data_IF_736918509228
#
_entry.id   IF_736918509228
#
_cell.length_a   1.000
_cell.length_b   1.000
_cell.length_c   1.000
_cell.angle_alpha   90.00
_cell.angle_beta   90.00
_cell.angle_gamma   90.00
#
_symmetry.space_group_name_H-M   'P 1'
#
loop_
_entity.id
_entity.type
_entity.pdbx_description
1 polymer ?
#
# COMPACT_ATOMS: atom_id res chain seq x y z
N UNK A 1 2.33 16.30 15.83
CA UNK A 1 4.15 16.29 16.16
C UNK A 1 5.07 16.58 15.55
N UNK A 2 5.82 15.82 15.11
CA UNK A 2 7.34 16.34 14.90
C UNK A 2 7.22 17.27 13.66
N UNK A 3 6.25 17.50 12.78
CA UNK A 3 6.00 18.22 11.86
C UNK A 3 5.68 19.79 12.42
N UNK A 4 4.32 19.80 13.43
CA UNK A 4 4.64 20.90 14.12
C UNK A 4 5.37 21.45 14.91
N UNK A 5 6.20 20.58 14.90
CA UNK A 5 7.80 20.96 16.42
C UNK A 5 8.41 21.92 15.52
N UNK A 6 8.07 21.62 14.05
CA UNK A 6 9.70 22.08 13.14
C UNK A 6 10.86 21.17 13.07
N UNK A 7 10.74 19.48 13.64
CA UNK A 7 11.57 18.97 14.31
C UNK A 7 11.96 18.31 12.00
N UNK A 8 10.92 18.21 11.41
CA UNK A 8 11.24 17.45 10.47
C UNK A 8 9.82 18.38 9.32
N UNK A 9 11.11 18.38 8.29
CA UNK A 9 9.73 18.58 6.75
C UNK A 9 9.15 17.48 6.41
N UNK A 10 8.04 17.40 6.34
CA UNK A 10 7.23 16.16 5.62
C UNK A 10 7.24 16.22 3.99
N UNK A 11 8.29 15.23 3.92
CA UNK A 11 8.15 14.69 2.47
C UNK A 11 6.70 14.92 1.68
N UNK A 12 6.54 15.94 0.47
CA UNK A 12 5.81 15.96 -0.66
C UNK A 12 5.47 14.42 -0.99
N UNK A 13 4.34 14.17 -1.21
CA UNK A 13 4.09 12.63 -1.61
C UNK A 13 4.80 11.48 -1.24
N UNK A 14 4.88 11.36 0.10
CA UNK A 14 5.80 10.54 0.84
C UNK A 14 5.18 8.83 1.08
N UNK A 15 4.34 8.50 0.75
CA UNK A 15 3.17 7.33 0.39
C UNK A 15 3.79 7.04 -1.16
N UNK A 16 4.19 7.68 -1.97
CA UNK A 16 4.51 7.00 -3.51
C UNK A 16 5.90 6.71 -3.01
N UNK A 17 6.51 7.26 -2.97
CA UNK A 17 8.16 6.60 -2.19
C UNK A 17 8.45 6.16 -1.19
N UNK A 18 7.02 5.39 -0.65
CA UNK A 18 7.04 4.59 0.55
C UNK A 18 6.66 2.96 -0.03
N UNK A 19 5.60 3.74 -1.16
CA UNK A 19 4.96 1.95 -1.88
C UNK A 19 6.05 1.82 -2.56
N UNK A 20 7.11 2.36 -3.84
CA UNK A 20 7.75 2.21 -4.25
C UNK A 20 8.76 1.34 -3.88
N UNK A 21 9.33 1.65 -2.10
CA UNK A 21 10.68 1.22 -2.01
C UNK A 21 9.84 -0.48 -1.92
N UNK A 22 8.79 -0.01 -0.90
CA UNK A 22 8.31 -1.75 -0.67
C UNK A 22 7.58 -2.54 -1.86
N UNK A 23 7.06 -1.91 -2.83
CA UNK A 23 7.30 -2.83 -4.42
C UNK A 23 8.55 -2.86 -4.64
N UNK A 24 9.68 -2.66 -4.51
CA UNK A 24 11.06 -2.58 -5.37
C UNK A 24 11.15 -3.90 -4.36
N UNK A 25 11.25 -4.11 -3.14
CA UNK A 25 11.98 -4.84 -2.36
C UNK A 25 10.73 -5.89 -2.27
N UNK A 26 9.57 -6.31 -2.56
CA UNK A 26 9.02 -6.85 -2.78
C UNK A 26 8.96 -7.98 -4.05
N UNK A 27 9.46 -7.15 -4.74
CA UNK A 27 9.43 -7.80 -6.13
C UNK A 27 10.89 -8.61 -6.34
N UNK A 28 12.17 -7.81 -5.17
CA UNK A 28 13.74 -8.80 -5.81
C UNK A 28 13.78 -9.90 -4.61
N UNK A 29 12.64 -9.63 -3.20
CA UNK A 29 11.91 -10.87 -2.88
C UNK A 29 11.25 -12.22 -3.26
N UNK A 30 10.70 -11.78 -4.56
CA UNK A 30 10.12 -12.79 -5.08
C UNK A 30 10.42 -13.16 -5.96
N UNK A 31 12.23 -12.61 -6.76
CA UNK A 31 12.43 -13.76 -7.75
C UNK A 31 13.59 -14.49 -7.17
N UNK A 32 14.21 -13.77 -5.97
CA UNK A 32 15.31 -14.66 -4.81
C UNK A 32 14.38 -16.24 -4.62
N UNK A 33 14.97 -17.09 -4.98
CA UNK A 33 14.58 -18.28 -4.30
C UNK A 33 14.48 -18.53 -2.52
N UNK A 34 13.18 -18.76 -2.25
CA UNK A 34 12.81 -19.07 -0.66
C UNK A 34 12.59 -17.45 -0.04
N UNK A 35 12.62 -16.61 -1.40
CA UNK A 35 12.42 -14.95 -0.26
C UNK A 35 11.01 -14.26 -0.18
N UNK A 36 9.95 -14.83 -0.72
CA UNK A 36 9.08 -14.79 -0.65
C UNK A 36 8.40 -15.69 0.70
N UNK A 37 7.88 -16.19 1.09
CA UNK A 37 6.63 -16.90 2.04
C UNK A 37 5.49 -17.05 1.31
N UNK A 38 5.27 -18.31 1.28
CA UNK A 38 3.87 -19.37 0.54
C UNK A 38 2.80 -18.13 1.29
N UNK A 39 2.63 -16.89 1.59
CA UNK A 39 1.29 -16.16 1.79
C UNK A 39 0.91 -15.60 0.74
N UNK A 40 -0.65 -14.73 1.19
CA UNK A 40 -1.45 -14.13 0.31
C UNK A 40 -0.51 -12.89 -0.65
N UNK A 41 0.37 -12.68 -0.09
CA UNK A 41 1.55 -11.54 -0.98
C UNK A 41 2.03 -12.60 -2.03
N UNK A 42 2.60 -13.77 -2.35
CA UNK A 42 3.23 -14.61 -3.32
C UNK A 42 1.84 -14.87 -4.24
N UNK A 43 0.90 -15.06 -3.42
CA UNK A 43 -0.38 -15.49 -4.63
C UNK A 43 -0.76 -14.43 -5.16
N UNK A 44 -0.81 -13.58 -4.70
CA UNK A 44 -1.43 -12.09 -5.37
C UNK A 44 -0.37 -11.60 -6.55
N UNK A 45 0.95 -11.25 -6.19
CA UNK A 45 1.85 -11.46 -7.15
C UNK A 45 2.07 -12.34 -7.98
N UNK A 46 1.63 -13.65 -7.84
CA UNK A 46 1.57 -14.67 -9.12
C UNK A 46 0.55 -14.57 -10.01
N UNK A 47 -0.84 -13.78 -9.14
CA UNK A 47 -2.22 -13.74 -9.96
C UNK A 47 -2.09 -12.43 -10.84
N UNK A 48 -1.64 -11.48 -10.70
CA UNK A 48 -1.42 -10.68 -11.64
C UNK A 48 0.27 -10.31 -12.27
N UNK A 49 1.18 -10.57 -12.18
CA UNK A 49 2.40 -10.99 -13.15
C UNK A 49 2.01 -11.96 -13.52
N UNK A 50 1.82 -13.21 -12.93
CA UNK A 50 2.05 -14.67 -13.56
C UNK A 50 3.35 -15.85 -12.66
N UNK A 51 3.08 -16.78 -13.08
CA UNK A 51 4.41 -17.81 -12.63
C UNK A 51 5.61 -17.03 -12.77
N UNK A 52 6.72 -17.11 -11.71
CA UNK A 52 7.59 -17.53 -11.90
C UNK A 52 8.48 -18.13 -12.86
N UNK A 53 8.50 -18.10 -13.79
CA UNK A 53 9.12 -19.42 -15.08
C UNK A 53 10.72 -18.94 -14.78
N UNK A 54 11.72 -19.13 -13.64
CA UNK A 54 12.94 -19.54 -13.72
C UNK A 54 13.73 -20.63 -14.63
N UNK A 55 12.74 -20.79 -15.95
CA UNK A 55 13.52 -21.54 -17.14
C UNK A 55 14.80 -20.94 -17.06
N UNK A 56 15.98 -21.86 -17.25
CA UNK A 56 17.12 -21.57 -17.93
C UNK A 56 17.27 -20.43 -18.76
N UNK A 57 18.47 -19.48 -18.44
CA UNK A 57 18.70 -18.83 -19.88
C UNK A 57 19.50 -19.31 -20.73
N UNK A 58 19.02 -19.90 -21.60
CA UNK A 58 20.10 -19.95 -22.82
C UNK A 58 20.79 -18.88 -23.37
N UNK A 59 21.51 -18.80 -23.15
CA UNK A 59 22.65 -17.28 -24.41
C UNK A 59 22.11 -17.68 -26.04
N UNK A 60 21.14 -16.21 -26.09
CA UNK A 60 21.37 -16.50 -27.66
C UNK A 60 22.18 -15.27 -28.23
N UNK A 61 22.41 -15.75 -29.42
CA UNK A 61 23.74 -15.05 -30.08
C UNK A 61 23.11 -13.43 -30.63
N UNK A 62 24.23 -13.12 -31.28
CA UNK A 62 23.61 -11.12 -31.19
C UNK A 62 22.79 -10.89 -32.02
N UNK A 63 23.13 -11.90 -33.30
CA UNK A 63 22.32 -11.35 -34.61
C UNK A 63 21.63 -11.57 -34.55
N UNK A 64 20.83 -12.83 -34.02
CA UNK A 64 19.30 -13.63 -33.62
C UNK A 64 18.32 -13.04 -32.81
N UNK A 65 19.40 -11.97 -31.97
CA UNK A 65 18.60 -11.09 -31.31
C UNK A 65 18.04 -10.17 -31.95
N UNK A 66 18.15 -9.42 -32.61
CA UNK A 66 17.60 -7.99 -33.35
C UNK A 66 16.37 -8.97 -34.17
N UNK A 67 16.18 -9.64 -35.42
CA UNK A 67 15.40 -10.08 -35.89
C UNK A 67 14.22 -11.06 -35.02
N UNK A 68 14.71 -11.91 -34.19
CA UNK A 68 13.22 -12.20 -32.85
C UNK A 68 12.83 -11.07 -32.30
N UNK A 69 14.01 -9.81 -31.66
CA UNK A 69 12.81 -8.70 -30.79
C UNK A 69 11.55 -8.40 -32.30
N UNK A 70 12.05 -8.08 -32.97
CA UNK A 70 10.65 -7.55 -34.20
C UNK A 70 9.59 -8.88 -34.05
N UNK A 71 9.99 -10.14 -33.82
CA UNK A 71 8.46 -11.44 -34.02
C UNK A 71 8.29 -10.99 -32.76
N UNK A 72 8.74 -11.31 -31.51
CA UNK A 72 8.97 -11.23 -30.40
C UNK A 72 8.01 -9.79 -29.65
N UNK A 73 7.73 -8.76 -29.74
CA UNK A 73 7.85 -8.21 -29.65
C UNK A 73 5.75 -7.69 -30.44
N UNK A 74 5.91 -7.88 -31.47
CA UNK A 74 4.30 -8.25 -31.60
C UNK A 74 3.43 -9.19 -30.78
N UNK A 75 4.05 -10.25 -30.53
CA UNK A 75 3.76 -11.79 -29.62
C UNK A 75 3.63 -11.24 -27.93
N UNK A 76 4.29 -9.95 -27.85
CA UNK A 76 4.46 -9.52 -26.47
C UNK A 76 3.93 -8.59 -26.17
N UNK A 77 3.02 -7.91 -26.92
CA UNK A 77 2.64 -6.65 -27.05
C UNK A 77 0.97 -7.33 -26.62
N UNK A 78 0.74 -8.75 -27.12
CA UNK A 78 -0.26 -9.80 -26.56
C UNK A 78 -0.52 -10.01 -25.38
N UNK A 79 0.25 -10.54 -24.98
CA UNK A 79 1.21 -11.75 -23.57
C UNK A 79 0.88 -10.30 -22.42
N UNK A 80 1.26 -9.07 -22.68
CA UNK A 80 0.74 -7.97 -21.11
C UNK A 80 -0.03 -7.27 -21.41
N UNK A 81 -0.75 -7.26 -22.17
CA UNK A 81 -1.59 -6.62 -22.26
C UNK A 81 -3.22 -7.05 -21.39
N UNK A 82 -2.95 -8.79 -21.70
CA UNK A 82 -3.98 -9.78 -20.94
C UNK A 82 -3.54 -9.68 -19.67
N UNK A 83 -2.68 -9.66 -18.79
CA UNK A 83 -2.84 -9.63 -17.46
C UNK A 83 -2.37 -8.05 -17.06
N UNK A 84 -2.84 -7.04 -18.15
CA UNK A 84 -3.01 -5.48 -17.43
C UNK A 84 -4.21 -5.36 -17.75
N UNK A 85 -5.32 -6.05 -18.42
CA UNK A 85 -6.62 -5.53 -18.67
C UNK A 85 -7.28 -6.64 -17.25
N UNK A 86 -6.56 -7.57 -17.00
CA UNK A 86 -6.91 -8.85 -15.85
C UNK A 86 -6.72 -7.57 -14.49
N UNK A 87 -5.26 -6.97 -14.34
CA UNK A 87 -5.32 -6.46 -13.02
C UNK A 87 -6.31 -5.01 -13.25
N UNK A 88 -6.59 -4.30 -14.17
CA UNK A 88 -7.55 -3.51 -14.07
C UNK A 88 -8.83 -4.06 -14.09
N UNK A 89 -9.55 -4.63 -14.46
CA UNK A 89 -10.74 -5.37 -14.27
C UNK A 89 -10.88 -5.66 -12.82
N UNK A 90 -9.67 -6.24 -12.17
CA UNK A 90 -9.87 -6.80 -10.90
C UNK A 90 -9.60 -5.85 -9.78
N UNK A 91 -9.24 -4.88 -10.18
CA UNK A 91 -9.30 -3.32 -9.35
C UNK A 91 -10.34 -2.55 -9.44
N UNK A 92 -11.17 -2.94 -10.90
CA UNK A 92 -12.22 -1.92 -10.86
C UNK A 92 -13.29 -2.82 -9.50
N UNK A 93 -13.34 -4.37 -9.80
CA UNK A 93 -14.59 -5.06 -8.93
C UNK A 93 -14.13 -4.57 -7.47
N UNK A 94 -12.58 -4.92 -7.45
CA UNK A 94 -12.72 -4.80 -5.70
C UNK A 94 -12.90 -3.61 -4.92
N UNK A 95 -13.28 -2.67 -6.05
CA UNK A 95 -13.48 -1.28 -5.32
C UNK A 95 -14.83 -1.23 -5.84
N UNK A 96 -15.69 -1.95 -6.56
CA UNK A 96 -17.01 -1.74 -6.91
C UNK A 96 -18.18 -2.78 -6.02
N UNK A 97 -17.53 -3.95 -5.82
CA UNK A 97 -18.49 -5.12 -4.77
C UNK A 97 -18.61 -4.16 -3.67
N UNK A 98 -17.94 -3.49 -2.64
CA UNK A 98 -18.20 -3.14 -1.78
C UNK A 98 -19.38 -1.90 -1.35
N UNK A 99 -18.77 -1.20 -2.52
CA UNK A 99 -19.91 0.06 -2.58
C UNK A 99 -20.85 -0.66 -3.30
N UNK A 100 -21.27 -1.31 -4.23
CA UNK A 100 -22.43 -1.93 -4.23
C UNK A 100 -23.20 -2.47 -3.33
N UNK A 101 -22.45 -4.00 -1.97
CA UNK A 101 -23.11 -4.55 -0.88
C UNK A 101 -23.46 -3.38 0.32
N UNK A 102 -22.63 -1.99 0.03
CA UNK A 102 -23.04 -0.85 1.02
C UNK A 102 -24.48 -0.36 0.71
N UNK A 103 -24.83 -0.39 -0.39
CA UNK A 103 -25.92 0.87 -1.15
C UNK A 103 -27.05 -0.35 -1.48
N UNK A 104 -27.24 -1.66 -1.35
CA UNK A 104 -27.79 -2.47 -1.97
C UNK A 104 -29.34 -2.21 -2.14
N UNK A 105 -29.51 -1.40 -1.20
CA UNK A 105 -30.97 -1.46 -0.53
C UNK A 105 -31.68 -0.39 -1.52
N UNK A 106 -30.64 1.01 -1.69
CA UNK A 106 -31.31 2.26 -2.23
C UNK A 106 -30.64 1.78 -3.62
N UNK A 107 -30.45 1.29 -4.15
CA UNK A 107 -29.91 0.67 -5.55
C UNK A 107 -31.10 -0.14 -6.53
N UNK A 108 -31.47 -0.73 -5.35
CA UNK A 108 -32.44 -1.58 -5.92
C UNK A 108 -33.99 -0.94 -6.28
N UNK A 109 -34.01 0.44 -5.45
CA UNK A 109 -34.84 0.85 -5.32
C UNK A 109 -35.13 2.14 -6.67
N UNK A 110 -34.23 2.33 -6.86
CA UNK A 110 -33.23 3.65 -8.21
C UNK A 110 -32.41 3.23 -9.44
N UNK A 111 -32.91 2.20 -10.12
CA UNK A 111 -31.88 1.76 -11.17
C UNK A 111 -31.23 3.05 -11.59
N UNK A 112 -31.98 4.28 -12.30
CA UNK A 112 -31.07 4.66 -13.08
C UNK A 112 -30.06 5.62 -12.61
N UNK A 113 -29.63 5.26 -11.07
CA UNK A 113 -28.38 5.36 -10.53
C UNK A 113 -27.41 4.62 -10.93
N UNK A 114 -27.51 3.94 -11.57
CA UNK A 114 -26.77 2.41 -11.29
C UNK A 114 -25.43 3.08 -12.36
N UNK A 115 -25.63 3.42 -13.46
CA UNK A 115 -24.42 3.78 -14.41
C UNK A 115 -24.01 4.78 -13.24
N UNK A 116 -24.46 5.86 -12.81
CA UNK A 116 -23.88 7.10 -12.24
C UNK A 116 -22.69 5.87 -10.84
N UNK A 117 -23.15 5.50 -10.05
CA UNK A 117 -22.19 4.20 -9.49
C UNK A 117 -21.13 3.25 -10.25
N UNK A 118 -21.21 3.14 -11.20
CA UNK A 118 -20.25 2.25 -12.07
C UNK A 118 -19.44 3.39 -12.56
N UNK A 119 -19.73 4.79 -12.70
CA UNK A 119 -18.63 5.62 -13.75
C UNK A 119 -18.46 5.97 -12.51
N UNK A 120 -17.60 5.36 -11.06
CA UNK A 120 -17.26 6.18 -10.36
C UNK A 120 -15.57 6.66 -10.44
N UNK A 121 -15.38 7.82 -9.76
CA UNK A 121 -14.29 7.96 -10.27
C UNK A 121 -12.72 7.57 -9.27
N UNK A 122 -13.40 6.40 -8.02
CA UNK A 122 -12.85 6.08 -7.02
C UNK A 122 -12.10 4.38 -7.78
N UNK A 123 -13.35 4.03 -8.31
CA UNK A 123 -13.11 2.57 -8.98
C UNK A 123 -12.59 2.42 -10.45
N UNK A 124 -12.35 3.39 -10.99
CA UNK A 124 -11.91 4.16 -12.48
C UNK A 124 -10.46 4.12 -11.37
N UNK A 125 -9.67 4.94 -10.88
CA UNK A 125 -8.84 5.69 -10.53
C UNK A 125 -8.00 4.15 -9.41
N UNK A 126 -8.62 3.17 -9.23
CA UNK A 126 -8.07 2.23 -8.10
C UNK A 126 -7.99 1.06 -9.74
N UNK A 127 -8.71 0.81 -10.71
CA UNK A 127 -8.65 0.11 -11.78
C UNK A 127 -6.93 0.47 -12.45
N UNK A 128 -7.47 2.03 -12.84
CA UNK A 128 -5.95 2.54 -13.75
C UNK A 128 -4.89 2.38 -12.84
N UNK A 129 -4.23 2.52 -11.52
CA UNK A 129 -3.58 2.59 -10.78
C UNK A 129 -2.99 0.25 -10.76
N UNK A 130 -4.02 -0.27 -10.61
CA UNK A 130 -3.98 -1.43 -11.21
C UNK A 130 -3.05 -1.90 -12.29
N UNK A 131 -3.82 -1.52 -13.02
CA UNK A 131 -3.49 -1.57 -14.71
C UNK A 131 -2.11 -1.23 -14.60
N UNK A 132 -2.11 -0.23 -14.79
CA UNK A 132 -0.55 0.87 -15.01
C UNK A 132 0.92 -0.01 -14.11
N UNK A 133 0.18 -0.23 -12.44
CA UNK A 133 1.50 -0.67 -12.38
C UNK A 133 1.90 -1.93 -12.74
N UNK A 134 0.95 -2.63 -13.12
CA UNK A 134 1.47 -4.24 -14.29
C UNK A 134 2.09 -3.77 -14.89
N UNK A 135 1.95 -3.07 -16.47
CA UNK A 135 2.41 -2.66 -17.43
C UNK A 135 3.23 -1.91 -17.03
N UNK A 136 3.26 -1.41 -16.15
CA UNK A 136 5.14 -0.65 -15.86
C UNK A 136 5.67 -1.51 -15.33
N UNK A 137 5.56 -2.41 -14.33
CA UNK A 137 6.52 -3.41 -14.00
C UNK A 137 7.25 -4.00 -15.55
N UNK A 138 5.73 -4.58 -15.91
CA UNK A 138 6.24 -5.75 -17.15
C UNK A 138 6.89 -4.94 -18.54
N UNK A 139 6.79 -3.84 -19.02
CA UNK A 139 7.54 -2.88 -19.66
C UNK A 139 9.13 -2.56 -19.16
N UNK A 140 8.72 -2.35 -18.00
CA UNK A 140 10.50 -2.68 -17.22
C UNK A 140 11.50 -3.55 -17.31
N UNK A 141 10.23 -4.77 -17.16
CA UNK A 141 11.53 -5.77 -16.82
C UNK A 141 11.48 -6.18 -18.51
N UNK A 142 10.78 -6.01 -19.67
CA UNK A 142 11.52 -6.43 -20.73
C UNK A 142 12.59 -5.32 -21.29
N UNK A 143 12.45 -4.14 -21.16
CA UNK A 143 13.90 -3.28 -21.12
C UNK A 143 14.92 -3.28 -20.48
N UNK A 144 14.67 -4.33 -19.15
CA UNK A 144 16.20 -4.47 -18.54
C UNK A 144 16.93 -6.09 -19.37
N UNK A 145 15.64 -6.62 -19.59
CA UNK A 145 15.91 -7.85 -20.35
C UNK A 145 16.73 -7.39 -21.50
N UNK A 146 16.00 -6.78 -22.60
CA UNK A 146 16.82 -6.79 -23.80
C UNK A 146 18.41 -5.83 -23.24
N UNK A 147 18.24 -4.94 -22.58
CA UNK A 147 19.77 -4.28 -22.23
C UNK A 147 20.81 -5.10 -22.13
N UNK A 148 20.51 -5.99 -20.39
CA UNK A 148 21.03 -7.04 -19.99
C UNK A 148 21.09 -8.41 -20.47
N UNK A 149 20.48 -8.59 -21.09
CA UNK A 149 20.36 -10.43 -21.88
C UNK A 149 20.68 -11.38 -20.34
N UNK A 150 19.95 -11.21 -19.44
CA UNK A 150 19.99 -11.70 -17.96
C UNK A 150 18.92 -11.77 -16.93
N UNK A 151 18.37 -12.51 -16.84
CA UNK A 151 16.92 -12.08 -15.43
C UNK A 151 17.14 -12.40 -14.18
N UNK A 152 18.19 -11.65 -13.99
CA UNK A 152 18.66 -11.34 -12.40
C UNK A 152 17.56 -10.62 -11.26
N UNK A 153 17.43 -10.96 -9.66
CA UNK A 153 16.48 -10.23 -8.70
C UNK A 153 16.99 -8.92 -9.17
N UNK A 154 17.71 -8.27 -9.04
CA UNK A 154 17.66 -7.17 -9.06
C UNK A 154 17.29 -6.40 -10.28
N UNK A 155 16.35 -7.35 -11.60
CA UNK A 155 15.73 -6.17 -12.40
C UNK A 155 14.37 -6.25 -11.87
N UNK A 156 13.73 -7.42 -11.32
CA UNK A 156 13.15 -7.30 -10.32
C UNK A 156 12.31 -6.36 -9.52
N UNK A 157 14.07 -5.77 -8.18
CA UNK A 157 13.89 -4.30 -8.01
C UNK A 157 13.59 -3.26 -8.26
N UNK A 158 14.01 -2.89 -9.75
CA UNK A 158 14.29 -1.98 -10.71
C UNK A 158 12.78 -1.77 -10.91
N UNK A 159 12.31 -2.97 -11.83
CA UNK A 159 10.62 -3.05 -12.52
C UNK A 159 10.31 -2.52 -11.01
N UNK A 160 10.50 -3.57 -9.95
CA UNK A 160 9.03 -2.77 -8.86
C UNK A 160 9.35 -1.62 -8.21
N UNK A 161 10.23 -1.07 -8.40
CA UNK A 161 10.74 0.75 -7.87
C UNK A 161 10.22 1.25 -9.14
N UNK A 162 9.95 1.38 -10.19
CA UNK A 162 9.44 2.13 -11.19
C UNK A 162 7.97 1.19 -11.42
N UNK A 163 7.24 0.29 -11.13
CA UNK A 163 5.78 -0.08 -10.92
C UNK A 163 5.69 0.92 -10.30
N UNK A 164 6.36 0.97 -9.01
CA UNK A 164 5.62 1.95 -8.16
C UNK A 164 5.28 3.62 -7.90
N UNK A 165 6.01 3.61 -8.81
CA UNK A 165 5.17 5.43 -9.41
C UNK A 165 3.60 5.49 -10.11
N UNK A 166 3.69 4.07 -10.36
CA UNK A 166 2.06 3.86 -10.58
C UNK A 166 0.87 4.53 -9.65
N UNK A 167 1.47 4.63 -8.42
CA UNK A 167 0.49 4.67 -7.28
C UNK A 167 -0.16 6.49 -7.10
N UNK A 168 0.62 7.42 -8.12
CA UNK A 168 0.45 8.53 -8.79
C UNK A 168 -1.33 8.76 -9.51
N UNK A 169 -1.67 7.53 -9.56
CA UNK A 169 -3.57 7.69 -10.17
C UNK A 169 -3.97 7.33 -9.13
N UNK A 170 -4.14 6.36 -7.55
CA UNK A 170 -4.28 6.47 -6.79
C UNK A 170 -4.10 6.06 -5.58
N UNK A 171 -3.86 7.81 -5.12
CA UNK A 171 -3.24 8.16 -4.17
C UNK A 171 -3.72 7.72 -2.56
N UNK A 172 -3.07 6.57 -2.19
CA UNK A 172 -3.97 6.28 -1.22
C UNK A 172 -2.77 5.73 0.08
N UNK A 173 -2.36 6.11 1.40
CA UNK A 173 -1.39 6.46 2.49
C UNK A 173 -1.75 4.80 2.97
N UNK A 174 -3.33 4.52 2.94
CA UNK A 174 -3.46 3.29 3.80
C UNK A 174 -2.70 2.11 3.35
N UNK A 175 -2.85 1.77 1.69
CA UNK A 175 -2.72 0.69 0.86
C UNK A 175 -0.98 0.69 1.11
N UNK A 176 -0.36 1.88 0.59
CA UNK A 176 1.24 2.22 0.79
C UNK A 176 1.87 1.77 2.01
N UNK A 177 0.79 1.92 3.52
CA UNK A 177 1.71 1.72 5.03
C UNK A 177 1.07 0.37 5.14
N UNK A 178 0.19 -0.30 4.32
CA UNK A 178 0.07 -1.72 4.67
C UNK A 178 0.94 -2.40 4.05
N UNK A 179 0.89 -2.22 2.59
CA UNK A 179 2.11 -3.06 1.87
C UNK A 179 3.75 -2.38 2.66
N UNK A 180 3.77 -1.63 3.00
CA UNK A 180 5.59 -1.53 3.92
C UNK A 180 5.17 -2.39 4.67
N UNK A 181 4.06 -2.40 5.79
CA UNK A 181 4.07 -3.13 6.87
C UNK A 181 4.11 -4.71 6.53
N UNK A 182 3.57 -5.23 5.99
CA UNK A 182 3.87 -6.79 5.06
C UNK A 182 4.74 -7.14 4.38
N UNK A 183 5.64 -6.04 3.96
CA UNK A 183 7.45 -6.13 3.41
C UNK A 183 7.86 -6.13 4.43
N UNK A 184 7.75 -5.74 5.83
CA UNK A 184 8.56 -5.63 7.03
C UNK A 184 8.45 -6.72 7.58
N UNK A 185 7.41 -7.11 7.61
CA UNK A 185 6.94 -9.14 8.59
C UNK A 185 7.65 -9.10 7.66
N UNK A 186 7.64 -9.52 6.60
CA UNK A 186 8.27 -10.81 5.45
C UNK A 186 9.67 -10.98 5.47
N UNK A 187 10.08 -9.69 5.96
CA UNK A 187 11.85 -9.58 5.49
C UNK A 187 12.39 -9.92 7.21
N UNK A 188 11.13 -9.92 8.04
CA UNK A 188 12.07 -9.76 9.23
C UNK A 188 11.54 -11.59 9.46
N UNK A 189 10.78 -12.32 9.00
CA UNK A 189 10.66 -14.23 9.16
C UNK A 189 11.87 -14.55 8.11
N UNK A 190 12.32 -13.46 7.20
CA UNK A 190 13.32 -14.15 6.44
C UNK A 190 14.49 -14.33 7.05
N UNK A 191 14.91 -12.64 7.80
CA UNK A 191 16.04 -12.68 8.57
C UNK A 191 15.79 -13.55 9.61
N UNK A 192 14.77 -14.03 10.04
CA UNK A 192 15.21 -15.15 11.10
C UNK A 192 15.23 -16.23 10.57
N UNK A 193 14.60 -16.77 9.37
CA UNK A 193 15.24 -17.62 8.71
C UNK A 193 17.03 -17.95 7.94
N UNK A 194 17.03 -16.78 8.01
CA UNK A 194 18.75 -16.46 7.62
C UNK A 194 19.41 -16.76 8.64
N UNK A 195 19.61 -16.55 9.67
CA UNK A 195 19.96 -17.06 11.56
C UNK A 195 20.57 -15.05 11.65
N UNK A 196 19.81 -14.52 10.80
CA UNK A 196 20.28 -13.03 11.38
C UNK A 196 19.98 -12.46 12.14
N UNK A 197 18.24 -12.29 12.86
CA UNK A 197 17.55 -11.79 13.74
C UNK A 197 17.16 -13.06 14.77
N UNK A 198 16.93 -12.80 15.84
CA UNK A 198 16.76 -13.10 16.54
C UNK A 198 15.05 -13.72 16.63
N UNK A 199 14.66 -14.77 17.43
CA UNK A 199 13.49 -14.60 17.39
C UNK A 199 12.88 -14.25 18.17
N UNK A 200 11.83 -13.28 18.60
CA UNK A 200 11.63 -12.77 19.67
C UNK A 200 10.12 -13.53 19.83
N UNK A 201 9.82 -14.21 20.88
CA UNK A 201 8.03 -14.62 20.97
C UNK A 201 7.26 -13.25 21.31
N UNK A 202 6.32 -13.80 20.57
CA UNK A 202 4.89 -12.49 20.41
C UNK A 202 5.38 -10.95 20.32
N UNK A 203 6.22 -11.06 19.21
CA UNK A 203 6.48 -9.95 18.24
C UNK A 203 5.47 -9.16 17.71
N UNK A 204 4.36 -9.86 17.46
CA UNK A 204 3.73 -8.98 17.31
C UNK A 204 2.23 -8.25 18.01
N UNK A 205 2.39 -8.70 19.03
CA UNK A 205 1.74 -8.50 20.60
C UNK A 205 2.37 -6.93 21.24
N UNK A 206 3.84 -7.36 20.92
CA UNK A 206 4.51 -6.27 21.25
C UNK A 206 4.90 -4.90 20.49
N UNK A 207 4.94 -5.22 18.72
CA UNK A 207 4.87 -3.94 17.75
C UNK A 207 3.43 -3.84 17.81
N UNK A 208 2.26 -4.50 18.13
CA UNK A 208 0.61 -3.85 18.38
C UNK A 208 0.73 -2.93 19.35
N UNK A 209 1.50 -3.51 20.85
CA UNK A 209 1.28 -2.62 22.37
C UNK A 209 1.96 -1.49 22.19
N UNK A 210 2.85 -1.29 21.54
CA UNK A 210 3.71 0.08 21.47
C UNK A 210 3.64 0.99 20.56
N UNK A 211 2.72 0.01 19.16
CA UNK A 211 1.90 1.06 18.39
C UNK A 211 0.58 2.02 18.73
N UNK A 212 0.25 0.91 20.01
CA UNK A 212 -1.19 1.87 20.51
C UNK A 212 -1.03 2.50 21.89
N UNK A 213 0.05 2.13 22.39
CA UNK A 213 1.09 3.14 23.17
C UNK A 213 1.47 4.54 22.49
N UNK A 214 2.21 4.07 21.42
CA UNK A 214 2.31 5.61 20.54
C UNK A 214 1.19 6.40 20.00
N UNK A 215 0.33 5.49 19.68
CA UNK A 215 -1.21 6.20 19.57
C UNK A 215 -1.87 7.29 20.43
N UNK A 216 -1.93 6.35 21.70
CA UNK A 216 -2.29 6.86 23.18
C UNK A 216 -1.93 8.08 23.42
N UNK A 217 -0.26 8.36 23.55
CA UNK A 217 0.10 9.63 23.76
C UNK A 217 -0.03 10.59 22.76
N UNK A 218 0.21 10.03 21.46
CA UNK A 218 -0.15 11.54 20.21
C UNK A 218 -1.57 12.10 20.75
N UNK A 219 -2.51 11.23 20.56
CA UNK A 219 -4.44 11.54 20.69
C UNK A 219 -4.24 11.91 22.16
N UNK A 220 -3.30 11.98 23.21
CA UNK A 220 -3.15 12.86 24.59
C UNK A 220 -2.81 14.25 24.57
N UNK A 221 -1.42 13.91 23.82
CA UNK A 221 -0.90 15.57 23.66
C UNK A 221 -1.12 16.64 22.57
N UNK A 222 -1.27 15.92 21.20
CA UNK A 222 -1.46 16.76 19.75
C UNK A 222 -2.65 15.71 18.63
N UNK A 223 -3.72 15.45 19.75
CA UNK A 223 -4.92 15.25 18.37
C UNK A 223 -4.99 15.72 17.66
N UNK A 224 -4.95 16.98 17.10
CA UNK A 224 -4.64 17.06 15.85
C UNK A 224 -3.98 16.79 14.60
N UNK A 225 -2.88 16.23 15.39
CA UNK A 225 -2.27 15.59 14.02
C UNK A 225 -2.21 14.21 14.07
N UNK A 226 -3.00 13.76 14.64
CA UNK A 226 -3.36 12.12 14.15
C UNK A 226 -4.31 12.34 13.11
N UNK A 227 -4.77 11.05 12.43
CA UNK A 227 -5.75 10.63 11.77
C UNK A 227 -7.13 10.80 12.31
N UNK A 228 -8.26 11.08 12.07
CA UNK A 228 -9.15 11.12 12.68
C UNK A 228 -10.13 9.69 12.64
N UNK A 229 -9.51 8.61 12.12
CA UNK A 229 -9.51 7.15 11.78
C UNK A 229 -9.27 6.43 13.33
N UNK A 230 -7.81 6.90 13.64
CA UNK A 230 -7.30 6.63 14.58
C UNK A 230 -7.81 7.16 16.25
N UNK A 231 -8.17 8.32 16.17
CA UNK A 231 -9.31 8.92 16.77
C UNK A 231 -10.94 8.13 17.42
N UNK A 232 -11.29 7.63 16.29
CA UNK A 232 -12.31 6.98 16.25
C UNK A 232 -12.37 5.23 16.89
N UNK A 233 -11.15 4.85 16.19
CA UNK A 233 -10.85 3.52 17.16
C UNK A 233 -10.53 3.73 18.65
N UNK A 234 -9.38 4.67 18.97
CA UNK A 234 -9.55 4.75 20.57
C UNK A 234 -10.67 5.32 21.25
N UNK A 235 -11.74 6.07 20.57
CA UNK A 235 -12.97 5.96 21.60
C UNK A 235 -13.69 4.54 21.62
N UNK A 236 -13.46 3.52 20.46
CA UNK A 236 -14.24 2.31 20.60
C UNK A 236 -13.54 1.42 21.87
N UNK A 237 -12.58 1.51 21.72
CA UNK A 237 -11.14 1.12 22.85
C UNK A 237 -11.22 1.24 24.01
N UNK A 238 -11.73 2.31 24.55
CA UNK A 238 -11.63 3.16 25.78
C UNK A 238 -13.26 3.54 26.07
N UNK A 239 -14.31 2.84 25.20
CA UNK A 239 -15.99 3.05 26.01
C UNK A 239 -15.93 4.71 25.85
N UNK A 240 -15.56 5.96 24.98
CA UNK A 240 -15.59 6.75 25.09
C UNK A 240 -14.96 7.66 26.52
N UNK A 241 -14.46 7.21 27.03
CA UNK A 241 -13.63 7.61 28.74
C UNK A 241 -12.45 8.35 27.83
N UNK A 242 -11.96 8.20 26.56
CA UNK A 242 -10.56 9.17 26.20
C UNK A 242 -11.50 10.29 25.55
N UNK A 243 -12.44 10.85 25.71
CA UNK A 243 -13.48 11.93 25.43
C UNK A 243 -13.66 12.98 26.57
N UNK A 244 -13.47 12.41 27.95
CA UNK A 244 -13.57 12.83 29.47
C UNK A 244 -11.82 13.47 29.40
N UNK A 245 -11.11 13.36 28.96
CA UNK A 245 -10.05 13.99 29.40
C UNK A 245 -9.54 15.52 28.85
N UNK A 246 -9.95 15.92 30.03
CA UNK A 246 -9.74 17.67 30.36
C UNK A 246 -8.31 18.41 29.75
N UNK A 247 -8.47 18.68 28.09
CA UNK A 247 -7.19 18.80 27.24
C UNK A 247 -7.52 20.44 27.50
N UNK A 248 -8.25 20.79 28.13
CA UNK A 248 -7.93 22.49 28.76
C UNK A 248 -7.00 22.79 29.48
N UNK A 249 -6.71 21.98 30.69
CA UNK A 249 -5.72 21.91 31.42
C UNK A 249 -4.56 21.37 31.13
N UNK A 250 -4.62 20.20 30.25
CA UNK A 250 -3.22 19.92 29.37
C UNK A 250 -2.52 20.71 28.76
N UNK A 251 -3.58 21.54 28.06
CA UNK A 251 -3.37 22.47 27.35
C UNK A 251 -2.36 23.99 27.71
N UNK A 252 -3.22 23.95 28.64
CA UNK A 252 -2.26 24.99 29.46
C UNK A 252 -0.99 25.05 30.82
N UNK A 253 -0.86 23.50 30.69
CA UNK A 253 0.33 23.19 31.50
C UNK A 253 1.41 23.20 30.62
N UNK A 254 0.96 22.37 29.34
CA UNK A 254 2.18 22.45 28.34
C UNK A 254 2.34 22.44 26.95
N UNK A 255 0.82 23.96 26.82
CA UNK A 255 1.47 24.13 25.87
C UNK A 255 1.53 23.62 24.62
N UNK A 256 0.65 22.35 24.49
CA UNK A 256 0.84 21.20 23.00
C UNK A 256 -0.36 21.66 21.85
N UNK A 257 -1.29 22.58 22.43
CA UNK A 257 -2.21 22.84 21.87
C UNK A 257 -3.85 21.83 21.42
N UNK A 258 -3.32 21.01 22.65
CA UNK A 258 -4.23 19.71 22.54
C UNK A 258 -5.70 20.26 23.06
N UNK A 259 -6.41 21.46 22.91
CA UNK A 259 -7.67 22.26 23.10
C UNK A 259 -7.80 22.34 21.92
N UNK A 260 -6.81 22.59 20.61
CA UNK A 260 -7.21 23.40 19.12
C UNK A 260 -8.62 22.79 18.32
N UNK A 261 -8.83 21.08 18.48
CA UNK A 261 -10.10 20.62 18.23
C UNK A 261 -11.40 20.34 19.02
N UNK A 262 -11.01 20.91 20.43
CA UNK A 262 -12.14 20.86 21.36
C UNK A 262 -12.01 21.96 22.10
N UNK A 263 -12.87 23.21 21.63
CA UNK A 263 -12.56 24.58 22.30
C UNK A 263 -12.78 24.07 23.66
N UNK A 264 -12.37 25.65 24.72
CA UNK A 264 -12.84 25.77 26.41
C UNK A 264 -13.96 25.75 26.76
N UNK A 265 -14.86 26.35 25.13
CA UNK A 265 -16.32 26.63 26.10
C UNK A 265 -17.46 25.35 25.65
N UNK A 266 -16.91 24.25 25.50
CA UNK A 266 -17.19 23.00 24.90
C UNK A 266 -16.70 21.86 25.15
N UNK A 267 -16.77 21.81 26.79
CA UNK A 267 -15.81 20.23 27.42
C UNK A 267 -16.30 19.09 26.76
N UNK A 268 -17.86 19.08 26.48
CA UNK A 268 -18.53 18.42 25.94
C UNK A 268 -18.34 18.10 24.47
N UNK A 269 -18.16 18.79 23.93
CA UNK A 269 -17.74 18.61 21.99
C UNK A 269 -17.09 17.52 21.96
N UNK A 270 -16.32 16.49 22.63
CA UNK A 270 -15.74 15.34 22.55
C UNK A 270 -16.33 14.56 22.36
N UNK A 271 -17.43 14.64 23.09
CA UNK A 271 -18.67 13.68 23.37
C UNK A 271 -19.68 13.83 22.35
N UNK A 272 -19.88 14.92 21.73
CA UNK A 272 -21.17 14.87 20.42
C UNK A 272 -20.28 14.95 19.31
N UNK A 273 -19.37 15.04 18.51
CA UNK A 273 -18.73 15.47 17.53
C UNK A 273 -18.35 13.65 16.50
N UNK A 274 -19.41 13.05 17.11
CA UNK A 274 -19.43 11.22 16.27
C UNK A 274 -20.17 10.60 15.35
#
# INVERSE_FOLDING_TARGET
MLKERGLIHAVPKGEILLFSIATAIMMYLYRRKGGLTDGVLNSLVRFFLGPNDQSHCQEVNSLEASLSINIQQSQMEQKWLQPTLKAFSTGYIVQLVPMLLGQIKHVFKRPGKLLRVFYNEDCLRCGVFLGSFVAIFKIVEWVLELLRNKRDEVNGLLAGGAAGLSMIFYRNSSIALYLASKISEVLYKHGISAGILPSIPYAEILAYSFSTALLFHACTWEVHSVRPSYWRYLNVVTAKRFCELNRAKVDEIFGTESSRLFPKDDLYKSLTRM
#
